data_IF_772362876677
#
_entry.id   IF_772362876677
#
_cell.length_a   1.000
_cell.length_b   1.000
_cell.length_c   1.000
_cell.angle_alpha   90.00
_cell.angle_beta   90.00
_cell.angle_gamma   90.00
#
_symmetry.space_group_name_H-M   'P 1'
#
loop_
_entity.id
_entity.type
_entity.pdbx_description
1 polymer ?
#
# COMPACT_ATOMS: atom_id res chain seq x y z
N UNK A 1 18.61 -1.89 21.60
CA UNK A 1 18.85 -1.23 20.01
C UNK A 1 18.30 -0.22 19.34
N UNK A 2 18.89 0.66 18.27
CA UNK A 2 18.11 1.77 18.38
C UNK A 2 17.25 1.78 17.29
N UNK A 3 15.65 2.54 17.19
CA UNK A 3 14.94 2.01 16.03
C UNK A 3 15.00 3.30 15.28
N UNK A 4 15.04 2.68 13.72
CA UNK A 4 15.02 3.54 12.74
C UNK A 4 13.31 3.79 12.48
N UNK A 5 13.58 5.31 11.76
CA UNK A 5 11.92 5.86 11.53
C UNK A 5 12.58 6.56 10.20
N UNK A 6 12.05 6.34 9.02
CA UNK A 6 11.85 7.47 7.66
C UNK A 6 10.73 7.99 7.85
N UNK A 7 10.35 8.77 7.02
CA UNK A 7 9.33 9.62 6.49
C UNK A 7 9.78 10.55 5.22
N UNK A 8 9.01 11.03 4.08
CA UNK A 8 9.17 12.08 3.40
C UNK A 8 9.86 13.14 3.83
N UNK A 9 10.91 13.31 3.07
CA UNK A 9 11.38 15.05 3.51
C UNK A 9 10.07 16.15 3.57
N UNK A 10 9.32 16.31 2.99
CA UNK A 10 7.90 17.12 2.28
C UNK A 10 7.28 16.06 2.21
N UNK A 11 5.52 16.59 2.59
CA UNK A 11 4.49 16.10 2.10
C UNK A 11 3.84 17.14 2.12
N UNK A 12 2.33 17.32 0.61
CA UNK A 12 1.64 18.21 0.81
C UNK A 12 0.16 17.63 0.99
N UNK A 13 -0.87 18.06 1.66
CA UNK A 13 -2.33 17.36 1.57
C UNK A 13 -2.89 18.18 1.47
N UNK A 14 -4.35 17.66 0.79
CA UNK A 14 -5.29 18.85 0.64
C UNK A 14 -5.90 18.93 -0.86
N UNK A 15 -6.91 19.45 -1.19
CA UNK A 15 -7.24 19.75 -2.57
C UNK A 15 -6.31 20.80 -3.20
N UNK A 16 -6.32 20.49 -4.66
CA UNK A 16 -5.38 21.43 -5.19
C UNK A 16 -3.66 21.38 -4.78
N UNK A 17 -3.27 19.97 -3.80
CA UNK A 17 -2.02 19.74 -3.45
C UNK A 17 -1.15 19.86 -4.83
N UNK A 18 -1.43 19.11 -5.76
CA UNK A 18 -0.71 19.29 -7.29
C UNK A 18 -0.50 20.28 -7.47
N UNK A 19 -0.57 21.24 -6.92
CA UNK A 19 -0.11 23.04 -7.89
C UNK A 19 0.91 23.16 -6.74
N UNK A 20 2.00 22.28 -6.18
CA UNK A 20 3.22 22.39 -5.55
C UNK A 20 4.04 21.76 -6.33
N UNK A 21 3.40 21.06 -7.05
CA UNK A 21 4.34 19.87 -8.04
C UNK A 21 5.68 20.94 -8.43
N UNK A 22 5.16 22.03 -9.67
CA UNK A 22 5.71 22.65 -10.29
C UNK A 22 7.00 23.61 -9.27
N UNK A 23 6.61 24.01 -8.07
CA UNK A 23 7.31 24.96 -7.34
C UNK A 23 8.52 24.26 -6.90
N UNK A 24 8.46 22.79 -6.47
CA UNK A 24 8.89 21.85 -5.73
C UNK A 24 10.47 21.54 -6.98
N UNK A 25 9.71 21.04 -7.94
CA UNK A 25 10.91 21.08 -9.18
C UNK A 25 11.80 22.11 -9.49
N UNK A 26 11.61 23.23 -9.51
CA UNK A 26 11.90 24.98 -9.91
C UNK A 26 12.73 25.04 -8.88
N UNK A 27 12.43 24.86 -7.65
CA UNK A 27 13.22 25.69 -6.38
C UNK A 27 14.39 24.54 -6.13
N UNK A 28 14.54 23.27 -6.58
CA UNK A 28 15.88 22.46 -7.14
C UNK A 28 16.06 21.92 -8.68
N UNK A 29 15.66 23.56 -9.11
CA UNK A 29 16.28 23.00 -11.04
C UNK A 29 16.19 21.76 -11.56
N UNK A 30 15.10 21.13 -11.75
CA UNK A 30 14.88 20.00 -12.30
C UNK A 30 14.16 20.52 -13.60
N UNK A 31 14.72 19.79 -14.90
CA UNK A 31 14.03 20.14 -15.94
C UNK A 31 13.22 19.54 -16.83
N UNK A 32 14.08 18.15 -16.54
CA UNK A 32 13.16 17.12 -17.64
C UNK A 32 12.55 15.96 -16.66
N UNK A 33 11.26 15.72 -16.40
CA UNK A 33 10.63 15.48 -15.75
C UNK A 33 10.09 13.44 -16.26
N UNK A 34 10.38 12.96 -16.08
CA UNK A 34 10.00 11.44 -16.36
C UNK A 34 8.44 11.27 -15.71
N UNK A 35 7.23 11.14 -16.16
CA UNK A 35 5.91 11.21 -15.57
C UNK A 35 6.04 9.72 -15.72
N UNK A 36 5.54 9.06 -14.20
CA UNK A 36 5.41 7.54 -14.32
C UNK A 36 4.00 7.57 -14.23
N UNK A 37 3.03 6.47 -14.85
CA UNK A 37 1.46 6.54 -14.84
C UNK A 37 1.26 5.12 -15.13
N UNK A 38 -0.17 4.73 -15.10
CA UNK A 38 -0.74 3.68 -15.60
C UNK A 38 -1.68 3.93 -16.59
N UNK A 39 -1.93 2.90 -18.03
CA UNK A 39 -2.44 3.06 -19.09
C UNK A 39 -3.75 3.99 -18.62
N UNK A 40 -4.53 3.29 -17.94
CA UNK A 40 -5.87 4.00 -17.31
C UNK A 40 -6.01 4.88 -17.15
N UNK A 41 -5.27 5.55 -16.15
CA UNK A 41 -4.86 6.89 -15.67
C UNK A 41 -4.72 7.96 -16.52
N UNK A 42 -3.92 7.77 -17.67
CA UNK A 42 -3.64 8.22 -19.05
C UNK A 42 -4.71 8.53 -19.90
N UNK A 43 -5.72 7.23 -20.01
CA UNK A 43 -6.99 7.48 -20.80
C UNK A 43 -7.51 8.24 -20.07
N UNK A 44 -8.40 8.27 -19.27
CA UNK A 44 -9.33 8.68 -18.38
C UNK A 44 -8.71 10.44 -17.74
N UNK A 45 -7.96 10.78 -18.44
CA UNK A 45 -7.12 11.79 -18.03
C UNK A 45 -6.72 12.49 -16.38
N UNK A 46 -6.62 11.44 -15.76
CA UNK A 46 -6.27 11.76 -14.41
C UNK A 46 -5.15 12.38 -14.05
N UNK A 47 -3.74 11.39 -15.34
CA UNK A 47 -2.35 12.20 -15.25
C UNK A 47 -1.99 13.12 -15.71
N UNK A 48 -3.43 13.91 -16.87
CA UNK A 48 -3.34 14.99 -17.41
C UNK A 48 -2.94 16.17 -16.51
N UNK A 49 -3.85 15.81 -15.48
CA UNK A 49 -4.13 16.69 -13.96
C UNK A 49 -3.14 17.42 -13.44
N UNK A 50 -1.63 16.81 -13.64
CA UNK A 50 -0.19 16.61 -13.19
C UNK A 50 0.18 17.30 -14.29
N UNK A 51 0.69 16.78 -15.24
CA UNK A 51 1.05 17.13 -16.80
C UNK A 51 0.67 18.64 -17.45
N UNK A 52 -0.71 19.23 -17.17
CA UNK A 52 -0.95 20.30 -17.17
C UNK A 52 -0.37 21.49 -16.22
N UNK A 53 -0.29 20.88 -15.13
CA UNK A 53 0.58 21.57 -13.96
C UNK A 53 2.36 22.08 -14.57
N UNK A 54 2.31 20.91 -15.31
CA UNK A 54 3.68 21.34 -15.50
C UNK A 54 3.69 21.85 -17.04
N UNK A 55 3.01 21.53 -17.69
CA UNK A 55 3.20 22.43 -18.97
C UNK A 55 2.88 23.90 -18.65
N UNK A 56 1.80 24.38 -17.75
CA UNK A 56 1.74 25.61 -17.24
C UNK A 56 2.85 25.87 -16.70
N UNK A 57 3.65 25.67 -16.45
CA UNK A 57 4.89 26.01 -15.49
C UNK A 57 6.36 26.07 -16.64
N UNK A 58 5.83 25.82 -18.00
CA UNK A 58 6.99 25.22 -18.78
C UNK A 58 7.82 24.09 -18.51
N UNK A 59 7.62 23.36 -17.77
CA UNK A 59 8.55 22.39 -17.60
C UNK A 59 8.16 20.94 -17.95
N UNK A 60 9.73 20.39 -18.94
CA UNK A 60 9.15 19.69 -19.88
C UNK A 60 9.15 18.42 -19.29
N UNK A 61 8.57 17.46 -19.81
CA UNK A 61 8.24 15.89 -19.45
C UNK A 61 8.18 15.24 -20.48
N UNK A 62 8.67 13.71 -20.37
CA UNK A 62 8.34 12.34 -20.85
C UNK A 62 7.43 11.47 -20.15
N UNK A 63 6.17 10.66 -20.78
CA UNK A 63 5.49 10.02 -20.08
C UNK A 63 5.90 8.50 -20.09
N UNK A 64 5.92 7.50 -19.35
CA UNK A 64 5.81 6.15 -19.32
C UNK A 64 4.68 5.48 -18.60
N UNK A 65 4.01 4.86 -19.47
CA UNK A 65 2.94 4.14 -18.79
C UNK A 65 2.74 2.96 -19.38
N UNK A 66 3.71 1.98 -19.14
CA UNK A 66 3.61 0.84 -19.95
C UNK A 66 3.75 -0.32 -18.52
N UNK A 67 3.00 0.24 -17.60
CA UNK A 67 2.34 0.01 -16.28
C UNK A 67 1.32 -0.86 -16.38
N UNK A 68 1.78 -2.78 -15.65
CA UNK A 68 0.27 -3.19 -15.35
C UNK A 68 0.09 -3.55 -13.67
N UNK A 69 -1.27 -3.40 -13.73
CA UNK A 69 -1.33 -4.20 -12.13
C UNK A 69 -0.42 -5.30 -11.91
N UNK A 70 0.11 -5.12 -10.36
CA UNK A 70 0.88 -6.17 -10.00
C UNK A 70 2.24 -5.85 -10.97
N UNK A 71 3.11 -4.57 -10.84
CA UNK A 71 3.92 -4.72 -11.67
C UNK A 71 5.44 -5.12 -12.18
N UNK A 72 5.59 -6.03 -13.06
CA UNK A 72 6.72 -6.96 -13.44
C UNK A 72 7.99 -6.54 -13.79
N UNK A 73 9.16 -7.49 -12.97
CA UNK A 73 10.44 -6.81 -13.61
C UNK A 73 10.59 -6.40 -14.74
N UNK A 74 9.85 -6.58 -16.16
CA UNK A 74 9.70 -6.44 -17.34
C UNK A 74 9.61 -4.51 -17.27
N UNK A 75 8.67 -4.58 -16.68
CA UNK A 75 7.90 -3.09 -16.23
C UNK A 75 9.15 -1.80 -16.00
N UNK A 76 9.67 -2.84 -15.22
CA UNK A 76 11.00 -1.32 -14.28
C UNK A 76 12.22 -1.59 -15.74
N UNK A 77 12.20 -2.80 -16.48
CA UNK A 77 13.67 -2.42 -17.18
C UNK A 77 13.18 -1.88 -18.50
N UNK A 78 12.02 -1.92 -19.04
CA UNK A 78 11.50 -0.67 -19.80
C UNK A 78 11.53 0.84 -19.92
N UNK A 79 11.09 1.05 -18.33
CA UNK A 79 11.15 1.79 -17.67
C UNK A 79 12.51 3.06 -17.37
N UNK A 80 13.32 1.52 -17.08
CA UNK A 80 14.96 2.30 -16.97
C UNK A 80 15.43 2.77 -18.47
N UNK A 81 15.12 2.14 -19.12
CA UNK A 81 15.67 2.37 -20.24
C UNK A 81 14.76 3.50 -21.36
N UNK A 82 13.34 3.28 -20.67
CA UNK A 82 13.05 4.87 -21.09
C UNK A 82 13.16 6.12 -20.44
N UNK A 83 13.50 6.27 -18.73
CA UNK A 83 14.10 6.97 -18.54
C UNK A 83 15.34 7.56 -18.95
N UNK A 84 16.06 6.66 -19.46
CA UNK A 84 17.85 7.45 -19.94
C UNK A 84 17.13 7.74 -21.39
N UNK A 85 16.06 7.39 -22.13
CA UNK A 85 16.05 7.56 -23.30
C UNK A 85 15.71 9.31 -23.42
N UNK A 86 14.76 9.29 -22.53
CA UNK A 86 14.10 10.91 -22.16
C UNK A 86 15.14 11.76 -21.43
N UNK A 87 16.50 11.06 -21.42
CA UNK A 87 17.47 12.21 -20.71
C UNK A 87 16.79 13.20 -19.59
N UNK A 88 15.77 12.21 -18.10
CA UNK A 88 15.28 12.58 -17.54
C UNK A 88 15.81 13.13 -16.06
N UNK A 89 15.73 13.94 -15.40
CA UNK A 89 16.56 14.44 -14.10
C UNK A 89 15.99 14.20 -12.61
N UNK A 90 14.24 14.02 -13.02
CA UNK A 90 13.64 13.79 -12.10
C UNK A 90 12.49 12.92 -12.55
N UNK A 91 11.55 12.32 -11.17
CA UNK A 91 10.43 11.26 -11.51
C UNK A 91 9.15 12.10 -10.85
N UNK A 92 8.35 11.96 -11.57
CA UNK A 92 6.70 12.47 -11.09
C UNK A 92 5.89 11.26 -11.25
N UNK A 93 5.76 10.48 -10.30
CA UNK A 93 4.94 9.26 -10.26
C UNK A 93 3.58 9.94 -9.67
N UNK A 94 2.08 9.32 -11.19
CA UNK A 94 1.15 9.30 -10.45
C UNK A 94 0.33 8.30 -10.74
N UNK A 95 -0.23 7.41 -9.29
CA UNK A 95 -1.07 6.37 -10.10
C UNK A 95 -1.79 5.71 -8.90
N UNK A 96 -1.66 4.26 -8.69
CA UNK A 96 -1.73 3.66 -6.91
C UNK A 96 -0.43 2.60 -7.14
N UNK A 97 -0.57 2.08 -5.56
CA UNK A 97 0.88 1.26 -6.03
C UNK A 97 1.72 1.02 -7.00
N UNK A 98 1.03 -0.03 -8.07
CA UNK A 98 1.82 -0.69 -9.34
C UNK A 98 2.81 0.70 -9.91
N UNK A 99 2.06 1.96 -10.26
CA UNK A 99 2.81 2.86 -10.66
C UNK A 99 4.01 3.62 -9.62
N UNK A 100 3.76 3.85 -8.63
CA UNK A 100 4.56 4.03 -7.28
C UNK A 100 5.85 3.28 -7.61
N UNK A 101 5.57 1.72 -7.40
CA UNK A 101 6.56 0.29 -6.85
C UNK A 101 7.65 1.03 -8.33
N UNK A 102 7.02 0.87 -9.41
CA UNK A 102 7.68 0.72 -10.08
C UNK A 102 8.75 1.99 -10.94
N UNK A 103 8.21 3.33 -10.38
CA UNK A 103 9.11 4.37 -10.58
C UNK A 103 10.04 4.50 -9.22
N UNK A 104 9.66 3.74 -7.98
CA UNK A 104 10.87 3.56 -7.06
C UNK A 104 12.43 2.46 -7.59
N UNK A 105 11.56 1.19 -8.61
CA UNK A 105 12.70 0.30 -8.59
C UNK A 105 13.25 1.14 -10.10
N UNK A 106 12.84 1.73 -10.91
CA UNK A 106 13.16 2.84 -11.62
C UNK A 106 14.64 3.27 -10.83
N UNK A 107 14.25 4.81 -10.13
CA UNK A 107 14.71 5.70 -9.87
C UNK A 107 15.77 5.12 -8.91
N UNK A 108 15.68 3.82 -8.39
CA UNK A 108 16.83 3.41 -7.41
C UNK A 108 17.56 2.61 -8.36
N UNK A 109 17.36 1.67 -9.41
CA UNK A 109 18.37 1.22 -10.36
C UNK A 109 19.34 2.71 -11.38
N UNK A 110 18.58 3.70 -11.59
CA UNK A 110 19.33 4.26 -12.48
C UNK A 110 20.40 5.11 -11.48
N UNK A 111 20.32 5.55 -10.35
CA UNK A 111 21.03 5.90 -9.25
C UNK A 111 22.52 4.60 -9.00
N UNK A 112 21.84 3.47 -8.99
CA UNK A 112 22.52 2.28 -8.41
C UNK A 112 22.52 0.78 -9.55
N UNK A 113 23.34 1.60 -10.66
CA UNK A 113 23.70 0.34 -11.83
C UNK A 113 23.73 -0.92 -11.42
N UNK A 114 24.41 -1.34 -10.57
CA UNK A 114 24.77 -2.19 -9.97
C UNK A 114 23.78 -3.43 -10.12
N UNK A 115 22.15 -2.70 -9.50
CA UNK A 115 21.14 -3.66 -8.84
C UNK A 115 19.98 -3.56 -10.40
N UNK A 116 21.10 -3.55 -11.59
CA UNK A 116 20.01 -3.56 -12.98
C UNK A 116 19.26 -4.37 -13.14
N UNK A 117 19.58 -6.05 -12.68
CA UNK A 117 18.20 -6.70 -12.31
C UNK A 117 17.80 -6.56 -10.88
N UNK A 118 16.24 -6.27 -10.99
CA UNK A 118 15.37 -5.53 -9.78
C UNK A 118 15.56 -6.72 -8.85
N UNK A 119 15.68 -7.92 -9.25
CA UNK A 119 15.50 -9.50 -8.47
C UNK A 119 16.96 -9.38 -7.04
N UNK A 120 18.09 -8.61 -7.60
CA UNK A 120 19.23 -8.57 -6.59
C UNK A 120 18.41 -7.33 -5.73
N UNK A 121 17.73 -6.27 -5.71
CA UNK A 121 17.16 -5.70 -4.75
C UNK A 121 16.18 -6.50 -3.65
N UNK A 122 15.96 -7.45 -3.92
CA UNK A 122 14.73 -8.41 -3.09
C UNK A 122 14.58 -8.11 -1.63
N UNK A 123 14.28 -8.00 -0.20
CA UNK A 123 14.55 -7.48 0.92
C UNK A 123 15.62 -6.39 1.29
N UNK A 124 16.52 -6.31 1.70
CA UNK A 124 17.02 -4.66 1.84
C UNK A 124 18.52 -5.17 1.47
N UNK A 125 18.34 -4.14 0.27
CA UNK A 125 19.57 -4.56 -0.73
C UNK A 125 20.93 -3.37 0.20
N UNK A 126 21.97 -3.55 -0.05
CA UNK A 126 22.84 -2.66 0.19
C UNK A 126 23.42 -1.51 -0.89
N UNK A 127 22.27 -0.79 -1.32
CA UNK A 127 22.39 0.41 -2.34
C UNK A 127 23.10 1.33 -1.48
N UNK A 128 23.94 1.89 -2.26
CA UNK A 128 24.70 3.14 -1.61
C UNK A 128 24.09 4.70 -2.22
N UNK A 129 23.34 5.05 -3.00
CA UNK A 129 22.89 6.18 -3.51
C UNK A 129 21.54 6.01 -3.30
N UNK A 130 20.99 7.21 -3.03
CA UNK A 130 19.53 7.90 -2.89
C UNK A 130 19.07 7.31 -4.26
N UNK A 131 17.97 7.04 -4.62
CA UNK A 131 16.89 6.93 -5.85
C UNK A 131 17.04 7.96 -6.18
N UNK A 132 16.57 8.15 -7.94
CA UNK A 132 16.74 9.38 -8.48
C UNK A 132 14.87 10.85 -7.83
N UNK A 133 15.60 11.82 -7.71
CA UNK A 133 14.37 12.26 -6.93
C UNK A 133 12.71 12.41 -7.25
N UNK A 134 12.06 12.14 -6.42
CA UNK A 134 10.36 11.50 -7.03
C UNK A 134 9.72 12.32 -6.43
N UNK A 135 8.55 12.50 -6.90
CA UNK A 135 6.93 13.29 -6.34
C UNK A 135 6.43 12.12 -6.58
N UNK A 136 6.19 11.56 -5.50
CA UNK A 136 4.72 10.67 -5.61
C UNK A 136 3.27 11.54 -5.26
N UNK A 137 2.45 11.26 -6.22
CA UNK A 137 1.07 11.63 -6.34
C UNK A 137 0.17 10.30 -6.36
N UNK A 138 -0.75 9.91 -5.15
CA UNK A 138 -1.47 8.74 -5.17
C UNK A 138 -2.74 9.10 -5.21
N UNK A 139 -3.65 7.87 -6.55
CA UNK A 139 -4.47 8.22 -7.16
C UNK A 139 -5.37 6.79 -6.09
N UNK A 140 -4.98 6.58 -5.33
CA UNK A 140 -5.72 5.17 -4.82
C UNK A 140 -5.60 5.53 -2.83
N UNK A 141 -6.36 5.17 -2.33
CA UNK A 141 -6.41 5.29 -0.75
C UNK A 141 -6.23 4.26 0.08
N UNK A 142 -4.95 3.49 -0.22
CA UNK A 142 -4.37 2.15 0.55
C UNK A 142 -3.06 1.77 0.59
N UNK A 143 -2.29 1.78 -0.11
CA UNK A 143 -0.81 1.42 -0.25
C UNK A 143 0.20 2.49 0.29
N UNK A 144 0.00 3.50 0.66
CA UNK A 144 0.59 4.41 0.85
C UNK A 144 2.16 4.41 0.36
N UNK A 145 1.99 3.84 -0.93
CA UNK A 145 3.67 4.04 -1.41
C UNK A 145 4.40 5.13 -1.84
N UNK A 146 3.72 6.60 -1.68
CA UNK A 146 4.47 7.56 -1.30
C UNK A 146 5.33 7.97 -0.52
N UNK A 147 4.45 7.36 0.88
CA UNK A 147 5.66 7.52 2.25
C UNK A 147 6.35 5.98 2.83
N UNK A 148 6.00 5.47 1.53
CA UNK A 148 6.83 4.30 1.87
C UNK A 148 8.28 3.88 1.59
N UNK A 149 8.99 3.02 2.69
CA UNK A 149 10.70 2.80 1.86
C UNK A 149 10.57 1.14 1.34
N UNK A 150 9.61 0.53 0.98
CA UNK A 150 9.01 -0.63 0.99
C UNK A 150 8.67 -0.38 -0.99
N UNK A 151 8.88 -1.36 -1.97
CA UNK A 151 8.09 -1.84 -3.33
C UNK A 151 8.15 -2.59 -3.62
N UNK A 152 7.16 -3.62 -4.14
CA UNK A 152 6.78 -4.98 -4.56
C UNK A 152 6.83 -5.30 -6.21
N UNK A 153 7.10 -6.21 -6.76
CA UNK A 153 7.51 -6.35 -7.92
C UNK A 153 7.49 -7.66 -8.28
N UNK A 154 6.60 -8.20 -9.25
CA UNK A 154 6.25 -9.39 -9.40
C UNK A 154 6.99 -10.05 -10.79
N UNK A 155 7.73 -11.56 -9.87
CA UNK A 155 8.32 -12.17 -11.17
C UNK A 155 7.49 -13.39 -11.43
N UNK A 156 7.46 -13.10 -12.80
CA UNK A 156 6.37 -14.10 -13.39
C UNK A 156 7.16 -15.26 -13.71
N UNK A 157 8.47 -15.43 -13.71
CA UNK A 157 9.10 -16.81 -13.90
C UNK A 157 8.96 -17.65 -12.56
N UNK A 158 8.72 -17.46 -11.73
CA UNK A 158 8.93 -17.56 -10.54
C UNK A 158 7.27 -17.55 -9.85
N UNK A 159 6.30 -17.05 -10.50
CA UNK A 159 5.09 -16.73 -10.03
C UNK A 159 4.57 -16.18 -8.61
N UNK A 160 5.93 -15.41 -8.10
CA UNK A 160 5.24 -14.85 -7.18
C UNK A 160 5.64 -13.20 -6.77
N UNK A 161 4.99 -12.25 -6.19
CA UNK A 161 5.65 -11.57 -5.64
C UNK A 161 6.93 -10.89 -4.76
N UNK A 162 7.57 -10.43 -4.59
CA UNK A 162 9.27 -10.03 -3.80
C UNK A 162 9.21 -8.31 -3.46
N UNK A 163 9.45 -8.47 -2.07
CA UNK A 163 9.19 -7.03 -1.39
C UNK A 163 10.55 -6.20 -1.59
N UNK A 164 10.75 -5.32 -1.84
CA UNK A 164 11.97 -4.44 -1.67
C UNK A 164 12.16 -3.48 -0.54
N UNK A 165 12.85 -3.51 0.07
CA UNK A 165 12.92 -2.38 1.52
C UNK A 165 14.28 -1.53 1.17
N UNK A 166 14.36 -0.52 0.55
CA UNK A 166 15.01 0.50 1.35
C UNK A 166 14.70 1.84 1.36
N UNK A 167 15.89 2.20 2.52
CA UNK A 167 15.99 3.75 2.95
C UNK A 167 16.19 4.71 1.56
N UNK A 168 17.02 4.12 1.01
CA UNK A 168 17.40 5.35 -0.04
C UNK A 168 16.32 5.21 -1.15
N UNK A 169 15.00 4.90 -1.22
CA UNK A 169 13.87 4.68 -2.35
C UNK A 169 12.61 5.53 -1.57
N UNK A 170 12.76 5.85 -0.53
CA UNK A 170 11.47 6.55 0.02
C UNK A 170 11.51 7.79 -0.91
N UNK A 171 10.14 8.37 -1.48
CA UNK A 171 10.03 9.64 -2.30
C UNK A 171 10.29 10.96 -1.68
N UNK A 172 11.31 11.60 -2.05
CA UNK A 172 11.31 12.71 -1.04
C UNK A 172 10.18 13.70 -1.16
N UNK A 173 8.96 13.77 -1.82
CA UNK A 173 8.10 14.87 -1.94
C UNK A 173 6.85 13.61 -2.19
N UNK A 174 5.93 13.71 -1.31
CA UNK A 174 4.66 13.14 -1.27
C UNK A 174 3.99 14.48 -1.86
N UNK A 175 2.12 13.87 -2.29
CA UNK A 175 1.33 14.93 -2.97
C UNK A 175 0.29 14.46 -2.60
N UNK A 176 -0.23 14.50 -1.83
CA UNK A 176 -1.72 13.60 -1.18
C UNK A 176 -3.25 14.73 -1.45
N UNK A 177 -3.58 14.26 -2.96
CA UNK A 177 -4.47 15.38 -3.60
C UNK A 177 -5.63 14.51 -3.60
N UNK A 178 -6.77 14.58 -2.28
CA UNK A 178 -8.00 13.99 -2.31
C UNK A 178 -8.10 13.99 -3.39
N UNK A 179 -8.43 14.83 -4.59
CA UNK A 179 -8.98 15.16 -6.17
C UNK A 179 -8.51 14.68 -7.32
N UNK A 180 -7.33 13.67 -6.76
CA UNK A 180 -6.67 12.68 -7.77
C UNK A 180 -7.00 11.30 -7.89
N UNK A 181 -7.80 11.71 -6.62
CA UNK A 181 -8.76 9.71 -5.86
C UNK A 181 -9.90 9.94 -6.50
N UNK A 182 -10.55 11.23 -6.80
CA UNK A 182 -11.82 11.33 -7.16
C UNK A 182 -12.74 10.70 -7.98
N UNK A 183 -11.49 9.86 -9.06
CA UNK A 183 -12.36 9.16 -10.17
C UNK A 183 -12.66 7.37 -9.49
N UNK A 184 -11.44 7.08 -8.37
CA UNK A 184 -11.83 5.96 -7.93
C UNK A 184 -13.34 4.82 -8.27
N UNK A 185 -13.41 4.05 -8.60
CA UNK A 185 -14.43 3.43 -8.49
C UNK A 185 -14.82 2.59 -7.16
N UNK A 186 -16.25 2.73 -6.49
CA UNK A 186 -16.67 2.45 -5.58
C UNK A 186 -16.03 1.33 -5.14
N UNK A 187 -15.55 0.04 -5.80
CA UNK A 187 -15.12 -1.12 -5.34
C UNK A 187 -13.99 -1.29 -5.09
N UNK A 188 -13.23 -0.18 -5.46
CA UNK A 188 -11.46 0.02 -5.56
C UNK A 188 -11.48 0.77 -4.99
N UNK A 189 -12.09 1.92 -4.62
CA UNK A 189 -12.44 2.62 -2.91
C UNK A 189 -12.31 1.84 -1.62
N UNK A 190 -13.30 0.67 -2.00
CA UNK A 190 -13.60 -0.27 -0.69
C UNK A 190 -12.18 -1.30 -0.50
N UNK A 191 -11.65 -1.84 -1.50
CA UNK A 191 -10.93 -2.99 -1.63
C UNK A 191 -9.43 -2.27 -1.06
N UNK A 192 -8.92 -0.89 -1.72
CA UNK A 192 -8.18 -0.28 -1.31
C UNK A 192 -7.95 0.43 0.15
N UNK A 193 -9.40 1.42 0.56
CA UNK A 193 -9.51 1.35 2.41
C UNK A 193 -9.24 0.49 3.16
N UNK A 194 -9.96 -1.06 2.92
CA UNK A 194 -9.38 -1.96 3.48
C UNK A 194 -8.12 -2.47 3.74
N UNK A 195 -7.51 -2.47 2.85
CA UNK A 195 -6.42 -2.59 2.51
C UNK A 195 -5.28 -1.66 3.40
N UNK A 196 -5.96 -0.42 3.11
CA UNK A 196 -5.21 0.61 4.35
C UNK A 196 -5.58 0.43 5.48
N UNK A 197 -6.79 -0.23 6.45
CA UNK A 197 -6.94 -0.60 7.35
C UNK A 197 -6.22 -1.81 8.10
N UNK A 198 -5.83 -2.78 7.37
CA UNK A 198 -5.18 -3.90 6.97
C UNK A 198 -3.72 -3.52 7.83
N UNK A 199 -2.87 -2.84 6.33
CA UNK A 199 -2.27 -1.62 7.01
C UNK A 199 -1.74 -1.49 8.43
N UNK A 200 -2.88 -0.36 8.82
CA UNK A 200 -3.01 -0.05 10.22
C UNK A 200 -3.08 -0.79 11.47
N UNK A 201 -3.85 -1.86 11.26
CA UNK A 201 -3.88 -3.09 11.80
C UNK A 201 -2.53 -3.74 12.40
N UNK A 202 -2.08 -4.78 11.18
CA UNK A 202 -1.20 -5.10 11.54
C UNK A 202 0.42 -4.84 11.39
N UNK A 203 0.39 -3.47 11.40
CA UNK A 203 1.97 -2.44 11.38
C UNK A 203 1.71 -2.12 12.80
N UNK A 204 0.68 -2.19 13.33
CA UNK A 204 -0.19 -1.71 15.20
C UNK A 204 0.44 -2.66 15.40
N UNK A 205 -0.02 -4.27 15.56
CA UNK A 205 0.40 -5.71 16.30
C UNK A 205 1.19 -6.89 16.01
N UNK A 206 2.18 -5.84 14.59
CA UNK A 206 3.89 -6.45 14.28
C UNK A 206 4.84 -6.80 15.56
N UNK A 207 5.75 -7.63 15.23
CA UNK A 207 6.75 -7.38 16.29
C UNK A 207 7.62 -6.50 16.39
N UNK A 208 7.99 -5.51 15.49
CA UNK A 208 8.44 -4.47 14.85
C UNK A 208 7.86 -3.21 15.62
N UNK A 209 6.48 -3.30 16.15
CA UNK A 209 5.87 -1.92 16.33
C UNK A 209 6.10 -1.47 18.08
N UNK A 210 6.11 -0.01 17.79
CA UNK A 210 6.65 0.64 19.34
C UNK A 210 5.98 1.43 19.21
N UNK A 211 6.43 2.43 20.24
CA UNK A 211 5.52 3.78 20.72
C UNK A 211 5.12 4.83 19.44
N UNK A 212 6.16 4.90 18.75
CA UNK A 212 6.24 6.13 17.69
C UNK A 212 5.16 5.49 16.74
N UNK A 213 5.53 4.30 16.44
CA UNK A 213 4.49 3.69 15.48
C UNK A 213 3.58 3.47 15.61
N UNK A 214 3.03 3.19 16.82
CA UNK A 214 1.88 3.23 17.30
C UNK A 214 1.19 4.34 17.24
N UNK A 215 1.05 5.58 17.15
CA UNK A 215 0.42 6.96 17.46
C UNK A 215 0.37 6.93 16.20
N UNK A 216 0.89 6.59 14.91
CA UNK A 216 0.20 6.80 13.62
C UNK A 216 -0.68 5.80 13.32
N UNK A 217 -0.31 4.62 13.92
CA UNK A 217 -1.39 3.46 13.34
C UNK A 217 -2.59 3.61 14.15
N UNK A 218 -2.65 3.81 15.11
CA UNK A 218 -3.78 4.20 16.00
C UNK A 218 -4.72 5.42 15.46
N UNK A 219 -4.56 6.62 14.64
CA UNK A 219 -4.99 7.46 14.03
C UNK A 219 -5.27 7.31 12.96
N UNK A 220 -4.02 6.20 12.06
CA UNK A 220 -4.66 5.54 11.04
C UNK A 220 -5.86 4.60 10.71
N UNK A 221 -6.05 3.86 12.47
CA UNK A 221 -7.32 2.82 12.31
C UNK A 221 -8.98 3.57 12.34
N UNK A 222 -8.46 5.18 12.98
CA UNK A 222 -9.43 5.81 13.67
C UNK A 222 -10.02 6.53 12.32
N UNK A 223 -8.96 7.20 11.30
CA UNK A 223 -8.93 8.32 10.42
C UNK A 223 -9.90 7.36 9.38
N UNK A 224 -9.47 5.67 8.93
CA UNK A 224 -9.84 4.72 8.01
C UNK A 224 -11.43 4.42 8.63
N UNK A 225 -11.94 4.18 9.72
CA UNK A 225 -12.69 4.02 10.35
C UNK A 225 -14.35 4.69 9.99
N UNK A 226 -13.87 5.72 10.38
CA UNK A 226 -14.67 7.18 10.17
C UNK A 226 -15.33 7.46 8.87
N UNK A 227 -14.37 7.21 7.87
CA UNK A 227 -14.23 7.85 6.60
C UNK A 227 -14.80 6.22 5.53
N UNK A 228 -14.30 5.75 5.43
CA UNK A 228 -14.35 4.68 4.36
C UNK A 228 -15.69 4.53 3.77
N UNK A 229 -16.44 4.28 4.84
CA UNK A 229 -18.23 3.76 4.50
C UNK A 229 -18.37 5.44 3.32
N UNK A 230 -18.25 6.23 4.05
CA UNK A 230 -18.71 7.97 3.29
C UNK A 230 -17.96 7.71 1.90
N UNK A 231 -16.71 7.45 1.47
CA UNK A 231 -15.96 7.16 0.93
C UNK A 231 -16.17 6.62 -0.60
N UNK A 232 -16.79 5.30 -0.02
CA UNK A 232 -17.45 4.23 -0.96
C UNK A 232 -18.61 4.87 -1.45
N UNK A 233 -19.37 5.91 -0.39
CA UNK A 233 -20.68 6.42 -0.61
C UNK A 233 -20.56 7.30 -1.62
N UNK A 234 -19.97 8.20 -1.96
CA UNK A 234 -19.13 8.87 -2.49
C UNK A 234 -18.93 8.42 -4.26
N UNK A 235 -17.97 7.33 -4.13
CA UNK A 235 -17.66 6.74 -4.94
C UNK A 235 -18.95 6.24 -6.21
N UNK A 236 -19.82 5.70 -5.31
CA UNK A 236 -21.51 5.12 -6.09
C UNK A 236 -22.25 6.38 -6.03
N UNK A 237 -22.41 7.80 -5.83
CA UNK A 237 -22.99 8.73 -5.77
C UNK A 237 -22.38 9.73 -7.16
N UNK A 238 -21.53 9.42 -7.11
CA UNK A 238 -20.59 10.85 -7.99
C UNK A 238 -20.65 12.09 -7.25
N UNK A 239 -21.34 12.36 -5.84
CA UNK A 239 -20.97 13.06 -5.20
C UNK A 239 -19.72 13.50 -4.40
N UNK A 240 -19.16 14.67 -4.57
CA UNK A 240 -18.32 15.06 -3.45
C UNK A 240 -18.64 15.34 -1.93
N UNK A 241 -17.71 14.52 -1.09
CA UNK A 241 -17.54 14.90 0.58
C UNK A 241 -16.72 14.82 1.40
N UNK A 242 -16.13 14.63 2.82
CA UNK A 242 -15.28 14.35 3.33
C UNK A 242 -14.82 13.13 3.18
N UNK A 243 -15.37 12.06 2.92
CA UNK A 243 -14.87 10.73 3.21
C UNK A 243 -13.45 10.70 2.12
N UNK A 244 -13.45 11.02 1.12
CA UNK A 244 -12.14 10.73 0.50
C UNK A 244 -10.84 11.32 0.94
N UNK A 245 -11.16 12.69 1.38
CA UNK A 245 -10.24 13.30 1.84
C UNK A 245 -9.69 12.61 3.39
N UNK A 246 -10.57 12.29 4.05
CA UNK A 246 -10.33 11.30 5.20
C UNK A 246 -9.47 9.90 5.02
N UNK A 247 -10.11 9.47 3.82
CA UNK A 247 -9.32 8.24 3.50
C UNK A 247 -7.64 8.63 3.26
N UNK A 248 -7.72 9.52 2.09
CA UNK A 248 -6.40 9.84 1.49
C UNK A 248 -5.50 10.14 2.94
N UNK A 249 -5.99 10.86 3.74
CA UNK A 249 -5.11 11.07 5.23
C UNK A 249 -4.71 9.67 5.74
N UNK A 250 -5.87 9.40 6.07
CA UNK A 250 -5.74 8.11 6.68
C UNK A 250 -5.00 7.00 6.42
N UNK A 251 -4.78 6.40 4.78
CA UNK A 251 -3.43 5.53 4.20
C UNK A 251 -2.20 5.84 4.36
N UNK A 252 -2.36 7.36 4.23
CA UNK A 252 -0.64 8.01 4.50
C UNK A 252 -0.33 8.22 5.61
N UNK A 253 -0.89 8.31 7.09
CA UNK A 253 -1.03 8.44 8.18
C UNK A 253 -0.75 6.72 8.54
N UNK A 254 -1.33 5.83 7.98
CA UNK A 254 -0.84 4.33 8.22
C UNK A 254 0.58 3.85 7.04
N UNK A 255 0.39 4.52 6.42
CA UNK A 255 2.19 4.36 5.09
C UNK A 255 3.11 4.54 6.27
N UNK A 256 3.01 6.01 7.38
CA UNK A 256 4.15 6.99 8.14
C UNK A 256 4.48 5.32 9.24
N UNK A 257 3.75 4.96 9.57
CA UNK A 257 3.83 3.46 10.37
C UNK A 257 4.73 2.62 10.13
N UNK A 258 3.50 1.69 9.21
CA UNK A 258 3.98 0.14 8.93
C UNK A 258 5.00 0.43 8.00
N UNK A 259 5.63 1.41 6.97
CA UNK A 259 6.55 0.89 6.51
C UNK A 259 7.85 0.78 6.93
N UNK A 260 8.19 1.28 8.76
CA UNK A 260 9.08 1.71 9.62
C UNK A 260 9.50 0.03 10.44
N UNK A 261 8.09 -0.58 10.77
CA UNK A 261 7.84 -1.70 11.31
C UNK A 261 7.85 -3.22 10.71
N UNK A 262 7.11 -3.05 9.39
CA UNK A 262 6.84 -4.32 9.22
C UNK A 262 5.17 -4.63 8.70
N UNK A 263 4.70 -5.79 8.49
CA UNK A 263 3.29 -6.09 8.58
C UNK A 263 3.34 -7.52 9.45
N UNK A 264 2.84 -8.44 9.28
CA UNK A 264 2.20 -9.81 9.62
C UNK A 264 1.80 -11.03 8.16
N UNK A 265 1.17 -11.96 8.95
CA UNK A 265 0.39 -13.12 8.41
C UNK A 265 -0.59 -12.76 7.31
N UNK A 266 -1.52 -11.53 7.51
CA UNK A 266 -2.34 -11.12 6.13
C UNK A 266 -1.67 -10.76 5.20
N UNK A 267 -0.75 -9.78 5.09
CA UNK A 267 0.20 -9.43 4.02
C UNK A 267 0.77 -10.71 3.16
N UNK A 268 1.08 -11.56 4.22
CA UNK A 268 2.24 -12.85 3.86
C UNK A 268 1.22 -13.66 2.87
N UNK A 269 -0.54 -13.87 3.31
CA UNK A 269 -1.06 -14.62 2.76
C UNK A 269 -2.27 -13.98 1.69
N UNK A 270 -2.26 -12.85 1.43
CA UNK A 270 -3.11 -11.98 0.38
C UNK A 270 -1.86 -11.82 -1.04
N UNK A 271 -0.59 -11.49 -0.25
CA UNK A 271 0.38 -11.35 -1.50
C UNK A 271 0.11 -13.01 -2.36
N UNK A 272 0.36 -14.22 -1.53
CA UNK A 272 0.07 -15.58 -1.94
C UNK A 272 -1.21 -15.27 -3.10
N UNK A 273 -2.16 -15.38 -2.54
CA UNK A 273 -3.61 -15.24 -3.02
C UNK A 273 -3.50 -14.05 -4.99
N UNK A 274 -2.79 -13.09 -4.78
CA UNK A 274 -2.62 -12.11 -5.42
C UNK A 274 -1.61 -13.00 -6.59
N UNK A 275 -0.72 -13.60 -6.27
CA UNK A 275 0.18 -13.97 -7.71
C UNK A 275 -0.27 -14.93 -8.11
N UNK A 276 -0.84 -15.98 -7.11
CA UNK A 276 -1.70 -17.05 -7.88
C UNK A 276 -3.03 -16.86 -8.60
N UNK A 277 -3.48 -16.35 -8.27
CA UNK A 277 -5.20 -16.16 -8.64
C UNK A 277 -5.26 -14.87 -9.44
N UNK A 278 -4.31 -13.80 -9.77
CA UNK A 278 -4.43 -12.32 -9.71
C UNK A 278 -5.65 -11.61 -8.80
N UNK A 279 -5.70 -11.89 -7.65
CA UNK A 279 -6.63 -11.63 -6.65
C UNK A 279 -6.62 -10.11 -6.22
N UNK A 280 -7.50 -9.41 -6.25
CA UNK A 280 -6.89 -7.84 -6.28
C UNK A 280 -6.60 -7.48 -4.88
N UNK A 281 -5.41 -7.17 -4.45
CA UNK A 281 -4.48 -6.95 -3.37
C UNK A 281 -5.36 -6.62 -2.22
N UNK A 282 -5.66 -5.67 -1.88
CA UNK A 282 -6.87 -5.14 -1.33
C UNK A 282 -8.01 -5.94 -0.81
N UNK A 283 -8.65 -6.71 -1.74
CA UNK A 283 -9.44 -7.70 -1.52
C UNK A 283 -9.07 -8.75 -0.49
N UNK A 284 -7.79 -9.17 -0.81
CA UNK A 284 -7.18 -10.53 -0.38
C UNK A 284 -7.06 -9.73 1.04
N UNK A 285 -6.66 -8.96 0.83
CA UNK A 285 -6.05 -8.67 2.79
C UNK A 285 -7.73 -8.23 3.76
N UNK A 286 -8.23 -7.32 3.20
CA UNK A 286 -9.25 -7.33 3.74
C UNK A 286 -10.37 -9.08 3.97
N UNK A 287 -10.23 -9.61 3.38
CA UNK A 287 -10.69 -10.98 3.27
C UNK A 287 -10.04 -11.77 4.15
N UNK A 288 -8.77 -11.64 4.70
CA UNK A 288 -7.94 -12.10 5.30
C UNK A 288 -7.62 -11.61 7.02
N UNK A 289 -8.41 -10.68 6.72
CA UNK A 289 -7.75 -9.53 8.06
C UNK A 289 -8.53 -9.77 9.21
N UNK A 290 -9.86 -10.05 9.26
CA UNK A 290 -10.66 -10.66 10.52
C UNK A 290 -10.09 -11.81 11.19
N UNK A 291 -9.28 -13.27 10.28
CA UNK A 291 -8.98 -14.13 10.34
C UNK A 291 -7.99 -14.12 11.01
N UNK A 292 -6.91 -13.05 10.23
CA UNK A 292 -5.40 -12.97 11.14
C UNK A 292 -5.36 -12.38 12.11
N UNK A 293 -6.46 -11.31 12.54
CA UNK A 293 -6.63 -11.23 13.55
C UNK A 293 -7.79 -12.02 15.43
N UNK A 294 -8.06 -13.09 14.74
CA UNK A 294 -8.53 -13.64 15.29
C UNK A 294 -7.53 -15.11 15.25
N UNK A 295 -6.69 -15.01 14.62
CA UNK A 295 -5.42 -16.16 14.92
C UNK A 295 -4.08 -15.44 15.97
N UNK A 296 -4.16 -14.03 15.67
CA UNK A 296 -3.41 -13.22 16.84
C UNK A 296 -3.81 -13.31 17.99
N UNK A 297 -5.09 -13.10 18.08
CA UNK A 297 -5.80 -12.65 19.47
C UNK A 297 -4.80 -13.11 20.76
N UNK A 298 -4.55 -14.26 20.72
CA UNK A 298 -4.19 -14.82 22.04
C UNK A 298 -3.01 -14.30 22.74
N UNK A 299 -1.97 -13.62 21.63
CA UNK A 299 -1.03 -12.79 21.86
C UNK A 299 -0.84 -11.39 22.10
N UNK A 300 -2.27 -10.86 21.49
CA UNK A 300 -2.07 -9.30 21.37
C UNK A 300 -3.57 -8.87 21.54
N UNK A 301 -4.34 -9.52 22.08
CA UNK A 301 -5.54 -9.01 22.67
C UNK A 301 -5.15 -7.53 23.67
N UNK A 302 -4.50 -6.97 24.19
CA UNK A 302 -4.57 -5.89 24.27
C UNK A 302 -4.47 -4.43 23.85
N UNK A 303 -3.40 -5.10 22.51
CA UNK A 303 -3.50 -4.42 21.36
C UNK A 303 -4.99 -4.43 20.53
N UNK A 304 -5.41 -5.11 20.23
CA UNK A 304 -6.94 -5.35 19.69
C UNK A 304 -7.81 -4.74 20.35
N UNK A 305 -7.53 -4.88 21.30
CA UNK A 305 -9.13 -4.02 22.62
C UNK A 305 -8.59 -2.90 22.21
N UNK A 306 -7.45 -1.75 21.73
CA UNK A 306 -7.26 -0.65 21.38
C UNK A 306 -7.58 -0.47 20.02
N UNK A 307 -7.67 -1.49 18.92
CA UNK A 307 -7.91 -1.39 17.69
C UNK A 307 -9.21 -0.88 17.87
N UNK A 308 -10.71 -1.69 18.73
CA UNK A 308 -11.78 -1.49 19.04
C UNK A 308 -12.06 -0.05 19.28
N UNK A 309 -11.36 0.37 20.07
CA UNK A 309 -11.65 1.89 20.48
C UNK A 309 -11.23 2.78 19.22
N UNK A 310 -10.03 2.80 18.57
CA UNK A 310 -9.72 3.49 17.83
C UNK A 310 -10.62 3.64 16.48
N UNK A 311 -11.14 2.42 16.31
CA UNK A 311 -12.63 1.78 15.68
C UNK A 311 -14.04 2.56 16.13
N UNK A 312 -13.72 3.42 17.08
CA UNK A 312 -14.83 4.16 17.88
C UNK A 312 -16.28 2.85 18.43
N UNK A 313 -15.64 1.67 19.04
CA UNK A 313 -16.32 0.63 19.76
C UNK A 313 -16.60 1.64 21.55
N UNK A 314 -17.28 1.26 21.82
CA UNK A 314 -17.47 1.86 23.12
C UNK A 314 -17.09 0.51 23.84
N UNK A 315 -16.03 0.42 24.62
CA UNK A 315 -15.57 -0.82 25.24
C UNK A 315 -15.72 -0.75 26.68
N UNK A 316 -16.79 0.58 27.45
CA UNK A 316 -16.79 0.86 28.72
C UNK A 316 -17.54 -0.78 29.14
N UNK A 317 -17.07 -0.86 30.56
CA UNK A 317 -16.66 -2.64 31.03
C UNK A 317 -16.77 -3.42 30.19
N UNK A 318 -16.30 -3.90 29.48
CA UNK A 318 -15.44 -4.97 29.13
C UNK A 318 -14.41 -5.41 29.24
N UNK A 319 -13.67 -6.93 29.22
CA UNK A 319 -13.00 -6.90 29.22
C UNK A 319 -11.68 -7.16 28.20
N UNK A 320 -10.43 -7.31 28.41
CA UNK A 320 -9.59 -7.22 27.19
C UNK A 320 -9.75 -7.86 25.93
N UNK A 321 -10.10 -9.65 26.37
CA UNK A 321 -10.75 -10.21 25.88
C UNK A 321 -12.62 -10.10 25.21
N UNK A 322 -13.04 -9.57 25.62
CA UNK A 322 -14.23 -8.73 25.16
C UNK A 322 -14.07 -8.05 23.71
N UNK A 323 -13.34 -6.79 24.57
CA UNK A 323 -12.59 -5.52 23.27
C UNK A 323 -12.25 -6.15 22.49
N UNK A 324 -11.17 -7.06 22.24
CA UNK A 324 -10.62 -7.76 20.99
C UNK A 324 -11.67 -8.21 20.49
N UNK A 325 -12.60 -9.26 20.54
CA UNK A 325 -13.42 -10.01 20.11
C UNK A 325 -14.59 -8.50 19.43
N UNK A 326 -14.53 -7.74 19.76
CA UNK A 326 -15.27 -6.16 19.61
C UNK A 326 -14.92 -5.65 18.53
N UNK A 327 -13.52 -5.50 18.24
CA UNK A 327 -12.42 -5.06 17.61
C UNK A 327 -12.58 -6.14 15.84
N UNK A 328 -12.80 -6.78 16.59
CA UNK A 328 -12.81 -8.29 15.29
C UNK A 328 -14.30 -7.64 14.36
N UNK A 329 -15.20 -7.74 15.52
CA UNK A 329 -16.46 -7.67 14.92
C UNK A 329 -16.49 -6.33 14.08
N UNK A 330 -16.65 -5.55 14.66
CA UNK A 330 -15.83 -4.36 13.57
C UNK A 330 -15.53 -4.09 12.47
N UNK A 331 -14.17 -4.99 12.52
CA UNK A 331 -13.65 -5.05 11.33
C UNK A 331 -14.86 -6.29 10.40
N UNK A 332 -15.01 -7.17 10.68
CA UNK A 332 -16.40 -7.80 9.60
C UNK A 332 -17.12 -7.09 9.29
N UNK A 333 -17.86 -5.76 10.22
CA UNK A 333 -18.84 -5.69 9.70
C UNK A 333 -17.93 -3.90 9.02
N UNK A 334 -17.56 -3.53 9.35
CA UNK A 334 -16.84 -2.59 7.87
C UNK A 334 -16.75 -3.64 6.67
N UNK A 335 -16.09 -4.10 6.44
CA UNK A 335 -16.00 -5.14 5.50
C UNK A 335 -17.01 -5.67 4.63
N UNK A 336 -18.34 -5.90 5.87
CA UNK A 336 -19.59 -6.14 4.89
C UNK A 336 -20.37 -4.93 4.11
N UNK A 337 -20.09 -3.89 5.28
CA UNK A 337 -20.70 -2.74 4.81
C UNK A 337 -20.33 -1.62 3.43
N UNK A 338 -19.39 -2.56 2.98
CA UNK A 338 -18.40 -2.08 1.98
C UNK A 338 -18.61 -3.00 0.55
N UNK A 339 -18.87 -3.91 1.35
CA UNK A 339 -19.21 -5.29 0.25
C UNK A 339 -18.48 -6.09 -0.23
N UNK A 340 -16.80 -6.01 0.50
CA UNK A 340 -15.95 -6.87 0.48
C UNK A 340 -16.31 -8.66 0.28
N UNK A 341 -15.72 -9.38 -0.46
CA UNK A 341 -16.31 -11.04 -0.38
C UNK A 341 -15.71 -11.70 0.60
N UNK A 342 -15.87 -13.00 1.23
CA UNK A 342 -15.92 -13.32 2.52
C UNK A 342 -14.98 -14.66 2.02
N UNK A 343 -15.07 -14.82 0.24
CA UNK A 343 -14.61 -16.29 -0.36
C UNK A 343 -13.71 -15.88 -1.64
N UNK A 344 -12.43 -16.40 -1.22
CA UNK A 344 -11.45 -16.31 -2.87
C UNK A 344 -12.42 -17.43 -3.69
N UNK A 345 -13.21 -17.21 -4.67
CA UNK A 345 -13.88 -18.02 -5.38
C UNK A 345 -13.01 -18.45 -6.72
N UNK A 346 -11.64 -18.13 -6.40
CA UNK A 346 -10.50 -18.16 -7.58
C UNK A 346 -10.06 -19.77 -6.82
N UNK A 347 -9.87 -19.68 -5.17
CA UNK A 347 -8.92 -20.45 -5.29
C UNK A 347 -9.54 -22.07 -4.45
N UNK A 348 -8.29 -22.67 -4.96
CA UNK A 348 -8.76 -24.34 -4.79
C UNK A 348 -8.07 -25.25 -4.05
N UNK A 349 -9.23 -26.09 -2.97
CA UNK A 349 -8.73 -26.58 -1.97
C UNK A 349 -7.15 -27.76 -2.09
N UNK A 350 -7.06 -28.11 -3.47
CA UNK A 350 -5.97 -28.81 -3.49
C UNK A 350 -4.73 -27.95 -3.48
N UNK A 351 -4.33 -26.70 -3.77
CA UNK A 351 -3.76 -26.01 -3.82
C UNK A 351 -2.97 -25.14 -2.69
N UNK A 352 -3.91 -25.71 -1.22
CA UNK A 352 -3.87 -24.71 -0.40
C UNK A 352 -2.45 -24.66 0.68
N UNK A 353 -1.88 -26.19 0.32
CA UNK A 353 -0.50 -26.22 0.88
C UNK A 353 0.45 -25.66 0.45
N UNK A 354 0.17 -25.17 -0.77
CA UNK A 354 2.03 -24.57 -2.08
C UNK A 354 1.35 -23.13 -1.34
N UNK A 355 0.46 -22.71 -1.44
CA UNK A 355 -0.28 -21.69 -0.64
C UNK A 355 0.70 -20.57 0.54
N UNK A 356 -0.12 -22.08 1.47
CA UNK A 356 0.86 -22.05 2.68
C UNK A 356 2.16 -21.92 3.10
N UNK A 357 2.74 -22.53 2.09
CA UNK A 357 4.01 -22.38 2.04
C UNK A 357 4.90 -21.37 1.90
N UNK A 358 4.22 -20.71 0.05
CA UNK A 358 4.65 -19.65 -0.30
C UNK A 358 4.50 -18.22 0.52
N UNK A 359 3.38 -18.21 1.34
CA UNK A 359 2.98 -17.48 2.56
C UNK A 359 4.47 -17.30 3.80
N UNK A 360 4.65 -18.23 3.95
CA UNK A 360 5.51 -18.82 5.02
C UNK A 360 6.61 -18.04 4.75
N UNK A 361 6.79 -18.24 3.55
CA UNK A 361 8.37 -17.53 2.91
C UNK A 361 8.63 -16.17 2.31
N UNK A 362 6.99 -15.24 2.80
CA UNK A 362 7.07 -13.97 2.40
C UNK A 362 7.64 -13.17 3.34
N UNK A 363 8.15 -11.96 3.13
CA UNK A 363 8.98 -11.36 3.72
C UNK A 363 8.03 -10.50 5.04
N UNK A 364 6.58 -10.29 4.45
CA UNK A 364 6.01 -9.98 6.19
C UNK A 364 6.05 -10.99 7.33
N UNK A 365 5.67 -12.28 6.47
CA UNK A 365 5.13 -13.58 7.62
C UNK A 365 5.89 -13.41 9.08
N UNK A 366 7.38 -12.99 9.01
CA UNK A 366 8.48 -13.11 10.19
C UNK A 366 7.72 -11.71 11.35
N UNK A 367 7.08 -10.97 10.75
CA UNK A 367 6.80 -9.20 11.85
C UNK A 367 5.14 -10.14 12.37
N UNK A 368 4.87 -11.20 12.02
CA UNK A 368 3.68 -11.64 12.43
C UNK A 368 3.65 -11.89 14.21
N UNK A 369 2.79 -11.28 15.06
CA UNK A 369 2.92 -11.34 16.70
C UNK A 369 2.89 -12.78 17.47
N UNK A 370 2.17 -13.86 16.70
CA UNK A 370 1.84 -15.22 17.02
C UNK A 370 3.19 -15.71 16.15
N UNK A 371 3.74 -16.99 16.58
CA UNK A 371 4.57 -18.06 15.49
C UNK A 371 3.31 -18.73 15.07
N UNK A 372 3.04 -18.94 14.04
CA UNK A 372 2.36 -19.80 12.93
C UNK A 372 3.26 -20.81 12.53
N UNK A 373 2.55 -21.88 12.40
CA UNK A 373 3.07 -23.25 11.75
C UNK A 373 2.58 -23.65 10.31
N UNK A 374 2.86 -24.39 9.43
CA UNK A 374 2.22 -24.65 7.89
C UNK A 374 0.99 -25.48 8.23
N UNK A 375 0.62 -26.19 9.05
CA UNK A 375 -0.77 -26.34 9.65
C UNK A 375 -1.63 -25.18 10.00
N UNK A 376 -1.43 -24.15 10.80
CA UNK A 376 -2.16 -23.20 10.90
C UNK A 376 -1.84 -22.25 9.83
N UNK A 377 -1.17 -21.69 9.37
CA UNK A 377 -1.35 -21.39 8.02
C UNK A 377 -2.31 -22.34 6.68
N UNK A 378 -2.73 -23.36 6.42
CA UNK A 378 -3.25 -24.13 5.86
C UNK A 378 -4.88 -24.07 6.25
N UNK A 379 -5.09 -24.19 7.88
CA UNK A 379 -6.39 -23.90 8.41
C UNK A 379 -6.84 -22.22 8.21
N UNK A 380 -6.15 -21.20 8.63
CA UNK A 380 -6.51 -20.14 7.90
C UNK A 380 -6.61 -19.95 6.57
N UNK A 381 -6.34 -20.46 5.45
CA UNK A 381 -6.67 -20.58 4.36
C UNK A 381 -7.92 -21.40 3.77
N UNK A 382 -8.14 -22.55 4.60
CA UNK A 382 -9.65 -22.50 4.62
C UNK A 382 -10.24 -21.97 4.88
N UNK A 383 -10.32 -20.99 5.56
CA UNK A 383 -11.89 -20.38 6.30
C UNK A 383 -11.93 -19.61 4.98
N UNK A 384 -11.24 -18.92 3.98
CA UNK A 384 -11.58 -17.99 2.75
C UNK A 384 -11.98 -19.79 1.62
N UNK A 385 -11.59 -20.34 1.64
CA UNK A 385 -11.81 -21.37 0.41
C UNK A 385 -13.52 -21.49 0.19
N UNK A 386 -13.51 -21.72 -1.44
CA UNK A 386 -14.94 -22.25 -1.56
C UNK A 386 -15.06 -23.81 -0.91
N UNK A 387 -16.51 -23.61 -0.29
CA UNK A 387 -17.24 -24.93 0.00
C UNK A 387 -17.21 -25.92 -0.80
N UNK A 388 -16.45 -26.74 -1.28
CA UNK A 388 -17.16 -27.77 -2.01
C UNK A 388 -18.32 -28.33 -2.34
#
# INVERSE_FOLDING_TARGET
MANRFVLNTISYHGSGAIKEIPGELQRRGYKKIFVCSDPDLVKFGVTAKVTDELDAAGIAWSLYSEIKPNPTIQNVKDGVEAFKAAEADAIVTSGGGSSMDTAKAIGIIINNPEFADVRSLEGVAPTKNHAVFTIAVPTTAGTAAEVTINYVITDPEKVRKFVCVDTNDAPEVAVVDPDMMASMPAGLTASTGMDALTHAIEGYTTKGAWELSDMFHFEAIKLISENLRDSVAEAKSGQPGSGREGMALGQYVAGMGFSNVGLGIDHAMAHTLSAHYDTPHGVACAMLLPIAMEFNKPVCAERLAKVAVAMGVDTTGMSTDEAADAAIAAVKQLSADVNIPHVCEAMKADEIEVLAKDAMADACFPGNPREATLDDVIELFKKICPAE
#
